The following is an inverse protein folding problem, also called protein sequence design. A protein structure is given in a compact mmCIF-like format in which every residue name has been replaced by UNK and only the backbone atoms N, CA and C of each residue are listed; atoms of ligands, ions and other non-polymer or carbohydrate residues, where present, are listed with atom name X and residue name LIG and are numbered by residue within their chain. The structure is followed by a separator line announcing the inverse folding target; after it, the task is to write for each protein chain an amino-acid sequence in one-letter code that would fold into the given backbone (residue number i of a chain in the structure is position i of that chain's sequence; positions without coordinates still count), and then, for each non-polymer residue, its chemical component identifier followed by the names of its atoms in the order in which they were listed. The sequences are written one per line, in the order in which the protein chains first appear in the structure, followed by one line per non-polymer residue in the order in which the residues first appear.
data_IF_380958036126
#
_entry.id   IF_380958036126
#
_cell.length_a   1.000
_cell.length_b   1.000
_cell.length_c   1.000
_cell.angle_alpha   90.00
_cell.angle_beta   90.00
_cell.angle_gamma   90.00
#
_symmetry.space_group_name_H-M   'P 1'
#
loop_
_entity.id
_entity.type
_entity.pdbx_description
1 polymer ?
#
# COMPACT_ATOMS: atom_id res chain seq x y z
N UNK A 1 -16.10 -18.39 -3.82
CA UNK A 1 -16.62 -17.71 -2.59
C UNK A 1 -16.84 -16.30 -2.78
N UNK A 2 -18.19 -16.36 -1.92
CA UNK A 2 -18.56 -14.39 -2.20
C UNK A 2 -19.66 -13.84 -1.30
N UNK A 3 -20.16 -13.07 -0.88
CA UNK A 3 -20.91 -12.09 -0.19
C UNK A 3 -21.66 -11.38 -0.60
N UNK A 4 -23.11 -10.85 0.16
CA UNK A 4 -23.74 -10.10 -0.26
C UNK A 4 -23.54 -8.89 0.78
N UNK A 5 -23.62 -8.14 0.44
CA UNK A 5 -23.80 -6.42 0.90
C UNK A 5 -25.41 -5.90 0.53
N UNK A 6 -26.07 -5.51 1.57
CA UNK A 6 -27.44 -5.05 1.54
C UNK A 6 -26.99 -3.18 1.08
N UNK A 7 -27.21 -2.93 -0.09
CA UNK A 7 -27.23 -1.44 0.06
C UNK A 7 -28.47 -0.94 -1.46
N UNK A 8 -28.76 0.38 -1.32
CA UNK A 8 -29.67 0.39 -2.47
C UNK A 8 -28.29 0.94 -3.49
N UNK A 9 -28.45 0.42 -4.54
CA UNK A 9 -27.41 0.62 -5.54
C UNK A 9 -28.64 0.97 -6.98
N UNK A 10 -28.20 2.26 -7.85
CA UNK A 10 -28.61 2.39 -8.70
C UNK A 10 -27.42 2.17 -9.72
N UNK A 11 -27.75 1.20 -10.87
CA UNK A 11 -26.89 1.11 -11.81
C UNK A 11 -27.86 0.73 -13.41
N UNK A 12 -27.41 1.36 -14.30
CA UNK A 12 -28.17 1.38 -15.73
C UNK A 12 -30.10 1.54 -15.84
N UNK A 13 -29.98 3.11 -15.16
CA UNK A 13 -31.45 2.64 -14.72
C UNK A 13 -32.42 2.08 -13.69
N UNK A 14 -31.80 1.15 -13.39
CA UNK A 14 -32.58 0.28 -12.40
C UNK A 14 -31.85 0.45 -10.70
N UNK A 15 -32.55 0.08 -10.06
CA UNK A 15 -32.44 -0.51 -8.88
C UNK A 15 -32.57 -1.53 -7.98
N UNK A 16 -31.16 -1.98 -7.42
CA UNK A 16 -31.50 -2.99 -6.60
C UNK A 16 -30.77 -2.57 -5.10
N UNK A 17 -31.22 -3.44 -4.10
CA UNK A 17 -31.18 -3.79 -2.88
C UNK A 17 -30.39 -4.36 -1.79
N UNK A 18 -29.52 -5.07 -3.68
CA UNK A 18 -28.02 -5.36 -2.89
C UNK A 18 -27.34 -5.80 -3.97
N UNK A 19 -26.15 -6.15 -3.62
CA UNK A 19 -25.31 -7.07 -4.60
C UNK A 19 -24.39 -7.86 -4.67
N UNK A 20 -24.00 -8.72 -4.94
CA UNK A 20 -23.02 -9.69 -4.98
C UNK A 20 -21.96 -9.79 -5.25
N UNK A 21 -20.82 -9.89 -4.01
CA UNK A 21 -18.99 -9.13 -3.86
C UNK A 21 -18.42 -11.14 -4.32
N UNK A 22 -17.39 -11.14 -5.46
CA UNK A 22 -16.55 -12.11 -5.53
C UNK A 22 -15.18 -11.72 -5.63
N UNK A 23 -14.34 -12.49 -5.07
CA UNK A 23 -12.81 -12.55 -5.36
C UNK A 23 -12.69 -13.12 -6.79
N UNK A 24 -12.31 -12.59 -7.94
CA UNK A 24 -12.18 -13.37 -9.03
C UNK A 24 -10.76 -13.78 -9.15
N UNK A 25 -9.83 -12.83 -8.44
CA UNK A 25 -8.27 -13.50 -8.51
C UNK A 25 -7.39 -12.60 -7.75
N UNK A 26 -6.70 -13.38 -7.18
CA UNK A 26 -5.42 -12.51 -5.92
C UNK A 26 -4.37 -13.53 -6.24
N UNK A 27 -3.27 -12.36 -6.01
CA UNK A 27 -2.05 -12.73 -6.28
C UNK A 27 -1.07 -12.22 -4.66
N UNK A 28 -0.12 -13.12 -4.28
CA UNK A 28 0.99 -12.56 -3.18
C UNK A 28 1.48 -12.45 -3.98
N UNK A 29 2.33 -10.84 -3.75
CA UNK A 29 3.34 -9.55 -3.95
C UNK A 29 3.87 -10.24 -2.71
N UNK A 30 4.84 -10.63 -2.75
CA UNK A 30 5.86 -10.97 -1.08
C UNK A 30 7.09 -9.13 -1.68
N UNK A 31 7.82 -8.78 -2.68
CA UNK A 31 8.22 -8.15 -2.86
C UNK A 31 7.59 -6.50 -2.03
N UNK A 32 6.16 -6.54 -2.56
CA UNK A 32 6.16 -5.07 -2.55
C UNK A 32 5.01 -5.43 -0.58
N UNK A 33 5.11 -6.44 -0.53
CA UNK A 33 4.63 -7.00 1.61
C UNK A 33 2.73 -6.65 1.07
N UNK A 34 2.20 -7.76 -0.12
CA UNK A 34 0.79 -7.35 0.19
C UNK A 34 0.46 -8.34 -0.70
N UNK A 35 -0.92 -8.99 -0.76
CA UNK A 35 -1.66 -9.64 -1.65
C UNK A 35 -2.51 -8.95 -2.32
N UNK A 36 -2.56 -8.60 -3.40
CA UNK A 36 -3.54 -8.08 -4.24
C UNK A 36 -4.85 -9.07 -4.66
N UNK A 37 -6.08 -8.72 -4.51
CA UNK A 37 -7.12 -9.52 -5.26
C UNK A 37 -7.95 -8.40 -5.62
N UNK A 38 -8.54 -8.93 -7.03
CA UNK A 38 -9.41 -8.97 -7.69
C UNK A 38 -10.62 -9.16 -7.19
N UNK A 39 -11.82 -7.53 -7.61
CA UNK A 39 -13.29 -8.44 -6.54
C UNK A 39 -13.75 -7.80 -7.82
N UNK A 40 -15.48 -7.95 -8.36
CA UNK A 40 -16.08 -8.21 -8.78
C UNK A 40 -17.53 -8.25 -8.46
N UNK A 41 -17.88 -7.06 -8.48
CA UNK A 41 -19.50 -6.51 -7.89
C UNK A 41 -20.54 -7.14 -9.12
N UNK A 42 -21.75 -8.46 -8.92
CA UNK A 42 -22.12 -8.53 -9.87
C UNK A 42 -24.24 -8.38 -8.89
N UNK A 43 -24.98 -8.31 -9.53
CA UNK A 43 -26.66 -8.30 -9.36
C UNK A 43 -27.20 -9.09 -8.53
N UNK A 44 -26.19 -10.29 -8.46
CA UNK A 44 -26.60 -11.48 -8.02
C UNK A 44 -25.60 -12.50 -7.82
N UNK A 45 -25.79 -13.64 -7.54
CA UNK A 45 -24.94 -14.91 -7.21
C UNK A 45 -24.97 -15.72 -8.30
N UNK A 46 -26.07 -16.19 -8.71
CA UNK A 46 -26.79 -16.60 -10.16
C UNK A 46 -25.46 -15.71 -11.51
N UNK A 47 -25.83 -14.60 -11.61
CA UNK A 47 -24.95 -13.91 -12.42
C UNK A 47 -23.61 -14.04 -12.32
N UNK A 48 -22.87 -14.15 -11.17
CA UNK A 48 -21.53 -14.12 -10.80
C UNK A 48 -21.34 -15.23 -11.38
N UNK A 49 -21.76 -16.74 -11.25
CA UNK A 49 -21.52 -17.94 -11.24
C UNK A 49 -21.60 -18.40 -13.25
N UNK A 50 -22.25 -17.43 -13.80
CA UNK A 50 -22.71 -17.61 -15.04
C UNK A 50 -21.15 -16.51 -15.69
N UNK A 51 -20.41 -16.10 -15.19
CA UNK A 51 -19.62 -14.88 -15.62
C UNK A 51 -18.54 -15.77 -16.24
N UNK A 52 -18.25 -15.05 -17.82
CA UNK A 52 -17.03 -15.50 -18.35
C UNK A 52 -15.49 -15.02 -18.03
N UNK A 53 -14.95 -15.31 -17.58
CA UNK A 53 -13.48 -14.30 -16.73
C UNK A 53 -12.51 -14.15 -18.07
N UNK A 54 -12.16 -12.53 -18.35
CA UNK A 54 -11.16 -12.15 -18.98
C UNK A 54 -10.26 -11.52 -18.34
N UNK A 55 -9.32 -11.74 -19.46
CA UNK A 55 -7.37 -11.38 -18.96
C UNK A 55 -7.42 -10.05 -19.29
N UNK A 56 -7.06 -8.67 -18.94
CA UNK A 56 -6.68 -7.44 -19.28
C UNK A 56 -5.56 -7.50 -18.86
N UNK A 57 -4.37 -6.82 -18.69
CA UNK A 57 -2.85 -6.62 -18.28
C UNK A 57 -2.70 -7.63 -16.83
N UNK A 58 -2.86 -8.61 -17.29
CA UNK A 58 -2.38 -9.99 -16.20
C UNK A 58 -3.86 -9.74 -14.95
N UNK A 59 -4.78 -9.19 -15.26
CA UNK A 59 -5.65 -8.58 -14.40
C UNK A 59 -6.85 -9.62 -14.50
N UNK A 60 -7.53 -10.38 -13.56
CA UNK A 60 -8.74 -11.65 -14.03
C UNK A 60 -9.72 -10.41 -14.03
N UNK A 61 -10.62 -10.54 -15.03
CA UNK A 61 -11.74 -9.41 -14.76
C UNK A 61 -12.93 -10.75 -15.25
N UNK A 62 -14.43 -10.17 -15.14
CA UNK A 62 -15.54 -11.29 -15.74
C UNK A 62 -16.01 -10.45 -16.38
N UNK A 63 -16.33 -10.86 -17.69
CA UNK A 63 -17.68 -9.84 -18.96
C UNK A 63 -18.75 -10.79 -18.40
N UNK A 64 -19.16 -10.07 -17.78
CA UNK A 64 -21.11 -10.79 -17.80
C UNK A 64 -21.81 -9.65 -17.75
N UNK A 65 -22.87 -10.00 -18.35
CA UNK A 65 -24.33 -8.89 -17.80
C UNK A 65 -24.46 -8.78 -16.96
N UNK A 66 -24.43 -9.37 -15.98
CA UNK A 66 -25.07 -9.32 -14.47
C UNK A 66 -24.10 -8.44 -14.06
N UNK A 67 -22.53 -7.95 -14.21
CA UNK A 67 -21.63 -7.33 -13.77
C UNK A 67 -22.00 -5.68 -13.57
N UNK A 68 -21.48 -5.17 -12.15
CA UNK A 68 -22.07 -3.62 -11.94
C UNK A 68 -20.73 -3.22 -12.20
N UNK A 69 -20.71 -2.17 -13.19
CA UNK A 69 -19.55 -1.33 -13.30
C UNK A 69 -19.35 -0.59 -11.97
N UNK A 70 -18.46 -0.22 -11.65
CA UNK A 70 -17.01 0.58 -10.61
C UNK A 70 -17.33 1.40 -10.54
N UNK A 71 -18.42 2.61 -11.28
CA UNK A 71 -19.02 3.72 -10.85
C UNK A 71 -20.82 3.58 -10.57
N UNK A 72 -21.21 3.81 -9.56
CA UNK A 72 -22.88 3.20 -9.33
C UNK A 72 -23.38 4.06 -8.09
N UNK A 73 -25.02 4.58 -7.94
CA UNK A 73 -24.67 4.98 -6.60
C UNK A 73 -25.05 4.22 -5.52
N UNK A 74 -25.24 4.57 -4.34
CA UNK A 74 -25.14 3.78 -3.19
C UNK A 74 -25.98 4.97 -2.22
N UNK A 75 -27.20 4.95 -1.71
CA UNK A 75 -27.93 6.06 -1.36
C UNK A 75 -28.47 6.96 -1.56
N UNK A 76 -28.43 7.41 -3.02
CA UNK A 76 -28.33 8.57 -3.96
C UNK A 76 -26.73 9.41 -4.02
N UNK A 77 -25.74 8.45 -3.73
CA UNK A 77 -24.63 9.02 -3.30
C UNK A 77 -23.67 8.14 -4.98
N UNK A 78 -23.05 8.90 -5.38
CA UNK A 78 -21.93 8.15 -6.77
C UNK A 78 -20.72 7.52 -5.88
N UNK A 79 -20.40 6.44 -5.97
CA UNK A 79 -19.12 5.76 -5.40
C UNK A 79 -18.47 4.85 -6.89
N UNK A 80 -17.67 5.01 -6.45
CA UNK A 80 -16.53 4.48 -7.07
C UNK A 80 -15.77 3.28 -6.54
N UNK A 81 -16.28 1.94 -6.70
CA UNK A 81 -15.36 0.58 -6.29
C UNK A 81 -14.23 0.56 -7.48
N UNK A 82 -12.77 0.38 -6.89
CA UNK A 82 -11.88 -0.06 -7.49
C UNK A 82 -12.08 -1.85 -7.42
N UNK A 83 -11.66 -2.20 -8.34
CA UNK A 83 -11.52 -3.79 -9.01
C UNK A 83 -10.41 -4.40 -7.96
N UNK A 84 -9.20 -3.36 -7.95
CA UNK A 84 -8.24 -3.83 -7.75
C UNK A 84 -7.69 -3.55 -5.68
N UNK A 85 -7.81 -4.66 -5.01
CA UNK A 85 -7.23 -3.95 -3.52
C UNK A 85 -6.60 -4.74 -3.27
N UNK A 86 -5.20 -4.01 -2.73
CA UNK A 86 -4.09 -4.52 -1.84
C UNK A 86 -4.34 -4.70 -0.87
N UNK A 87 -4.33 -5.74 -0.18
CA UNK A 87 -3.63 -6.17 1.57
C UNK A 87 -2.44 -5.94 2.07
N UNK A 88 -2.47 -5.16 2.97
CA UNK A 88 -1.00 -5.28 3.10
C UNK A 88 -0.66 -6.56 3.83
N UNK A 89 0.30 -7.00 3.98
CA UNK A 89 0.94 -8.10 4.89
C UNK A 89 2.85 -7.86 5.28
N UNK A 90 2.39 -6.35 6.19
CA UNK A 90 3.21 -5.97 6.62
C UNK A 90 3.24 -5.70 8.43
N UNK A 91 4.07 -6.04 8.80
CA UNK A 91 3.62 -5.09 10.43
C UNK A 91 4.83 -4.09 10.82
N UNK A 92 4.81 -3.15 11.46
CA UNK A 92 5.95 -1.84 12.03
C UNK A 92 6.64 -2.56 12.39
N UNK A 93 7.91 -2.59 12.36
CA UNK A 93 9.15 -2.94 12.90
C UNK A 93 10.02 -1.44 13.51
N UNK A 94 10.36 -1.41 14.35
CA UNK A 94 10.90 -0.46 14.87
C UNK A 94 12.22 -0.62 14.54
N UNK A 95 13.42 -0.04 13.69
CA UNK A 95 14.75 -0.34 13.85
C UNK A 95 16.23 1.13 13.83
N UNK A 96 16.84 0.72 14.55
CA UNK A 96 18.12 1.76 15.25
C UNK A 96 18.82 1.85 13.97
N UNK A 97 18.87 3.01 13.57
CA UNK A 97 19.58 3.31 12.30
C UNK A 97 20.77 4.31 12.91
N UNK A 98 22.25 3.83 12.35
CA UNK A 98 23.09 5.43 12.74
C UNK A 98 23.28 6.06 12.07
N UNK A 99 22.65 7.60 12.37
CA UNK A 99 22.75 8.98 11.54
C UNK A 99 24.17 9.41 11.51
N UNK A 100 24.32 10.16 10.30
CA UNK A 100 25.58 10.76 10.47
C UNK A 100 25.40 11.76 10.13
N UNK A 101 26.44 13.48 10.78
CA UNK A 101 25.95 14.53 10.54
C UNK A 101 27.35 15.06 10.66
N UNK A 102 27.60 16.38 9.84
CA UNK A 102 29.17 17.04 9.64
C UNK A 102 28.90 18.35 10.35
N UNK A 103 29.79 18.65 10.92
CA UNK A 103 30.04 20.29 11.11
C UNK A 103 31.55 20.00 11.00
N UNK A 104 31.28 21.67 10.68
CA UNK A 104 32.82 22.59 9.86
C UNK A 104 32.72 23.48 10.94
N UNK A 105 34.51 23.42 11.71
CA UNK A 105 35.20 24.34 12.52
C UNK A 105 36.54 24.69 11.51
N UNK A 106 37.22 26.16 12.18
CA UNK A 106 37.88 26.70 11.10
C UNK A 106 39.13 27.06 12.06
N UNK A 107 40.43 25.91 11.59
CA UNK A 107 41.59 25.94 12.61
C UNK A 107 42.50 26.86 11.60
N UNK A 108 43.24 28.00 12.62
CA UNK A 108 44.86 28.54 12.29
C UNK A 108 45.60 27.29 11.99
N UNK A 109 46.23 27.14 10.97
CA UNK A 109 47.50 26.54 10.85
C UNK A 109 48.66 27.29 10.41
N UNK A 110 49.70 27.06 11.70
CA UNK A 110 50.84 27.96 11.24
C UNK A 110 52.07 27.16 10.31
N UNK A 111 52.58 27.37 9.24
CA UNK A 111 53.55 26.36 8.43
C UNK A 111 54.63 27.75 7.95
N UNK A 112 56.00 27.00 7.67
CA UNK A 112 56.80 28.10 7.47
C UNK A 112 57.20 27.99 5.61
N UNK A 113 57.19 29.34 5.55
CA UNK A 113 57.36 29.80 3.90
C UNK A 113 58.85 30.62 4.41
N UNK A 114 58.94 30.91 3.04
CA UNK A 114 60.69 32.06 2.79
C UNK A 114 60.27 33.50 2.33
N UNK A 115 60.09 34.57 2.68
CA UNK A 115 60.41 35.56 2.11
C UNK A 115 61.37 36.45 1.05
N UNK A 116 60.98 36.76 0.53
CA UNK A 116 61.68 37.31 -1.14
C UNK A 116 63.20 37.28 -0.64
N UNK A 117 63.58 37.54 0.56
CA UNK A 117 65.28 37.41 0.61
C UNK A 117 65.97 36.30 1.17
N UNK A 118 64.84 34.90 1.07
CA UNK A 118 65.56 33.60 1.32
C UNK A 118 64.98 33.37 3.08
N UNK A 119 64.76 34.25 3.85
CA UNK A 119 64.55 33.31 5.11
C UNK A 119 63.02 33.55 5.37
N UNK A 120 63.57 32.17 6.72
CA UNK A 120 62.11 31.52 6.85
C UNK A 120 61.72 32.34 7.88
N UNK A 121 59.99 32.56 7.23
CA UNK A 121 58.92 33.21 8.15
C UNK A 121 57.67 32.16 8.60
N UNK A 122 56.96 32.44 9.80
CA UNK A 122 56.11 31.75 9.93
C UNK A 122 54.63 32.58 9.21
N UNK A 123 53.81 31.43 8.60
CA UNK A 123 52.62 32.45 8.16
C UNK A 123 51.55 31.59 8.66
N UNK A 124 50.39 32.03 8.66
CA UNK A 124 49.31 31.45 8.99
C UNK A 124 48.16 31.39 7.75
N UNK A 125 47.55 30.77 7.80
CA UNK A 125 46.27 30.04 7.01
C UNK A 125 45.13 29.61 7.83
N UNK A 126 44.17 29.58 7.12
CA UNK A 126 42.85 29.17 7.46
C UNK A 126 42.62 28.00 7.18
N UNK A 127 42.12 27.07 7.54
CA UNK A 127 42.05 25.31 7.16
C UNK A 127 40.52 25.01 7.73
N UNK A 128 39.29 24.88 6.82
CA UNK A 128 38.73 24.20 7.19
C UNK A 128 38.50 22.73 7.75
N UNK A 129 37.78 22.75 8.75
CA UNK A 129 38.10 20.99 9.02
C UNK A 129 36.59 20.58 9.15
N UNK A 130 36.48 19.18 8.58
CA UNK A 130 35.08 18.59 8.68
C UNK A 130 35.26 17.40 9.80
N UNK A 131 34.17 17.92 10.78
CA UNK A 131 34.48 16.36 11.59
C UNK A 131 32.98 15.34 11.38
N UNK A 132 32.64 14.56 11.52
CA UNK A 132 31.92 13.64 11.56
C UNK A 132 31.67 13.25 12.93
N UNK A 133 30.34 13.41 13.19
CA UNK A 133 29.51 12.33 14.02
C UNK A 133 28.69 11.41 14.31
N UNK A 134 28.60 10.37 14.78
CA UNK A 134 27.80 9.86 14.55
C UNK A 134 26.78 9.31 15.67
N UNK A 135 25.61 9.44 15.44
CA UNK A 135 24.46 9.05 16.01
C UNK A 135 23.83 8.30 15.93
N UNK A 136 22.49 7.57 16.41
CA UNK A 136 21.49 6.98 16.47
C UNK A 136 20.26 7.42 16.48
N UNK A 137 19.47 6.68 15.58
CA UNK A 137 17.66 7.25 15.39
C UNK A 137 16.42 6.05 15.81
N UNK A 138 15.80 6.09 15.74
CA UNK A 138 14.97 4.80 16.12
C UNK A 138 13.78 5.43 14.76
N UNK A 139 13.95 4.40 13.73
CA UNK A 139 13.13 4.50 12.46
C UNK A 139 11.97 3.38 12.22
N UNK A 140 10.69 4.02 12.27
CA UNK A 140 9.91 2.81 11.94
C UNK A 140 10.30 2.20 10.45
N UNK A 141 9.74 1.33 9.84
CA UNK A 141 10.26 0.55 9.08
C UNK A 141 8.63 -0.74 8.48
N UNK A 142 8.09 -0.72 7.68
CA UNK A 142 7.30 -1.79 7.32
C UNK A 142 8.54 -3.16 6.78
N UNK A 143 8.11 -3.94 7.38
CA UNK A 143 8.81 -5.34 6.99
C UNK A 143 7.63 -6.32 6.74
N UNK A 144 7.67 -7.24 5.81
CA UNK A 144 6.76 -8.44 5.61
C UNK A 144 6.77 -9.43 6.30
N UNK A 145 5.58 -9.48 6.81
CA UNK A 145 5.16 -10.65 7.39
C UNK A 145 4.28 -11.76 7.45
N UNK A 146 4.69 -12.61 6.41
CA UNK A 146 3.57 -13.63 6.15
C UNK A 146 3.00 -14.69 7.03
N UNK A 147 3.47 -14.02 8.18
CA UNK A 147 2.41 -15.09 9.65
C UNK A 147 1.06 -14.35 9.29
N UNK A 148 1.03 -12.86 8.98
CA UNK A 148 -0.04 -12.46 9.20
C UNK A 148 -0.90 -13.29 8.39
N UNK A 149 -0.66 -14.01 7.25
CA UNK A 149 -1.20 -14.96 6.36
C UNK A 149 -1.69 -16.05 7.18
N UNK A 150 -3.00 -16.02 8.16
CA UNK A 150 -3.40 -17.31 8.73
C UNK A 150 -4.22 -18.75 8.04
N UNK A 151 -3.39 -20.03 7.50
CA UNK A 151 -3.75 -20.33 6.68
C UNK A 151 -3.63 -20.17 5.19
N UNK A 152 -4.59 -21.03 4.58
CA UNK A 152 -4.46 -20.36 3.20
C UNK A 152 -4.74 -19.06 2.57
N UNK A 153 -4.26 -17.98 1.37
CA UNK A 153 -4.24 -16.97 1.21
C UNK A 153 -5.33 -16.79 0.65
N UNK A 154 -6.64 -17.76 -0.16
CA UNK A 154 -7.62 -17.29 0.04
C UNK A 154 -9.11 -16.85 1.06
N UNK A 155 -9.24 -17.74 1.81
CA UNK A 155 -9.80 -17.51 2.63
C UNK A 155 -9.41 -16.53 3.52
N UNK A 156 -8.09 -15.93 3.80
CA UNK A 156 -7.30 -14.94 4.59
C UNK A 156 -7.93 -13.72 3.94
N UNK A 157 -7.44 -14.03 2.08
CA UNK A 157 -7.94 -12.86 1.54
C UNK A 157 -9.47 -12.21 0.99
N UNK A 158 -10.43 -13.28 1.59
CA UNK A 158 -11.92 -13.15 1.62
C UNK A 158 -12.09 -12.57 3.16
N UNK A 159 -11.67 -13.19 4.18
CA UNK A 159 -12.13 -12.10 5.88
C UNK A 159 -11.81 -11.01 5.88
N UNK A 160 -10.35 -10.53 5.45
CA UNK A 160 -9.99 -8.68 5.09
C UNK A 160 -10.60 -7.94 4.35
N UNK A 161 -11.42 -8.69 2.99
CA UNK A 161 -12.78 -7.84 2.02
C UNK A 161 -13.49 -8.04 2.51
N UNK A 162 -13.81 -8.69 3.64
CA UNK A 162 -15.48 -8.70 4.02
C UNK A 162 -15.10 -7.96 5.24
N UNK A 163 -14.02 -7.71 6.01
CA UNK A 163 -13.66 -6.28 7.21
C UNK A 163 -13.93 -4.93 6.54
N UNK A 164 -13.13 -5.00 4.90
CA UNK A 164 -12.46 -3.79 4.49
C UNK A 164 -14.64 -3.29 4.17
N UNK A 165 -15.45 -4.18 3.42
CA UNK A 165 -16.66 -4.00 2.88
C UNK A 165 -17.65 -3.62 4.66
N UNK A 166 -17.29 -4.14 5.84
CA UNK A 166 -18.10 -3.77 6.65
C UNK A 166 -17.54 -2.67 7.53
N UNK A 167 -16.55 -1.84 6.98
CA UNK A 167 -16.13 -1.32 7.19
C UNK A 167 -16.92 0.33 6.78
N UNK A 168 -17.42 0.05 5.57
CA UNK A 168 -18.04 1.07 4.30
C UNK A 168 -19.53 0.68 4.66
N UNK A 169 -19.79 -0.78 4.98
CA UNK A 169 -21.51 0.05 4.57
C UNK A 169 -22.45 -0.99 5.70
N UNK A 170 -21.16 -1.09 7.39
CA UNK A 170 -21.78 -2.26 8.09
C UNK A 170 -22.08 -3.46 8.17
N UNK A 171 -21.35 -4.02 9.50
CA UNK A 171 -21.39 -5.82 9.50
C UNK A 171 -22.27 -6.10 9.47
N UNK A 172 -23.32 -5.44 10.19
CA UNK A 172 -25.29 -5.49 10.07
C UNK A 172 -25.15 -5.85 8.23
N UNK A 173 -25.04 -5.17 7.74
CA UNK A 173 -25.36 -5.36 5.85
C UNK A 173 -24.26 -6.29 5.34
N UNK A 174 -23.81 -6.98 5.69
CA UNK A 174 -22.79 -7.96 5.12
C UNK A 174 -23.09 -9.57 5.41
N UNK A 175 -23.58 -10.40 4.29
CA UNK A 175 -24.19 -11.51 4.32
C UNK A 175 -23.36 -12.95 3.68
N UNK A 176 -22.63 -14.00 4.11
CA UNK A 176 -22.31 -15.09 3.49
C UNK A 176 -23.56 -15.33 2.94
N UNK A 177 -23.19 -16.21 1.41
CA UNK A 177 -23.80 -16.89 0.23
C UNK A 177 -23.74 -17.99 0.21
#
# INVERSE_FOLDING_TARGET
MGFYVTASIEHDGNSYDNFYVRIENYNLQKPHGKVRAVIAHYKNKAGALKAIPEYIEDIHVNNAEDLLHLTHKIDGVEKTHEWIHDIPITEEETVTVTTYSSSFSTQEIEFTDFDDDGNEVTKTRTQQIETIHTGSANVVKNKVNLDLITGSIYPWAYERIIDKYSEIYGSENISNA
#
